data_IF_835812793123
#
_entry.id   IF_835812793123
#
_cell.length_a   1.000
_cell.length_b   1.000
_cell.length_c   1.000
_cell.angle_alpha   90.00
_cell.angle_beta   90.00
_cell.angle_gamma   90.00
#
_symmetry.space_group_name_H-M   'P 1'
#
loop_
_entity.id
_entity.type
_entity.pdbx_description
1 polymer ?
#
# COMPACT_ATOMS: atom_id res chain seq x y z
N UNK A 1 16.62 -10.86 -27.08
CA UNK A 1 16.86 -10.01 -26.40
C UNK A 1 15.94 -9.21 -25.49
N UNK A 2 15.88 -9.30 -24.38
CA UNK A 2 15.37 -8.40 -23.37
C UNK A 2 15.08 -7.16 -23.69
N UNK A 3 14.25 -6.29 -24.21
CA UNK A 3 14.17 -4.50 -24.10
C UNK A 3 13.92 -4.20 -22.98
N UNK A 4 14.90 -3.50 -22.87
CA UNK A 4 15.48 -3.14 -21.45
C UNK A 4 14.35 -2.21 -20.64
N UNK A 5 13.29 -2.86 -19.68
CA UNK A 5 12.35 -2.49 -19.15
C UNK A 5 13.42 -1.96 -17.86
N UNK A 6 13.12 -0.83 -17.06
CA UNK A 6 13.39 -0.45 -16.33
C UNK A 6 13.15 -1.80 -14.84
N UNK A 7 14.08 -1.89 -13.42
CA UNK A 7 13.50 -3.11 -12.82
C UNK A 7 12.38 -2.66 -12.35
N UNK A 8 11.66 -1.07 -11.85
CA UNK A 8 10.54 -1.49 -11.03
C UNK A 8 9.16 -1.56 -12.25
N UNK A 9 9.84 -1.41 -13.46
CA UNK A 9 8.48 -1.44 -14.26
C UNK A 9 8.62 -3.36 -14.77
N UNK A 10 9.49 -4.09 -14.43
CA UNK A 10 9.51 -5.51 -14.39
C UNK A 10 8.58 -5.95 -13.24
N UNK A 11 9.18 -5.34 -11.75
CA UNK A 11 7.93 -5.60 -10.85
C UNK A 11 6.65 -5.03 -11.13
N UNK A 12 6.66 -4.26 -11.43
CA UNK A 12 5.34 -3.77 -11.79
C UNK A 12 4.43 -4.52 -12.64
N UNK A 13 5.16 -4.96 -13.77
CA UNK A 13 4.28 -6.44 -14.52
C UNK A 13 3.96 -7.22 -14.23
N UNK A 14 4.01 -7.92 -13.10
CA UNK A 14 3.90 -9.00 -12.35
C UNK A 14 2.51 -8.53 -11.31
N UNK A 15 2.02 -7.24 -11.52
CA UNK A 15 0.63 -6.79 -11.10
C UNK A 15 -0.54 -6.94 -11.67
N UNK A 16 -1.28 -7.79 -11.34
CA UNK A 16 -2.72 -7.74 -12.37
C UNK A 16 -3.68 -6.35 -12.57
N UNK A 17 -3.03 -5.70 -13.85
CA UNK A 17 -3.73 -4.32 -13.92
C UNK A 17 -5.50 -4.71 -14.35
N UNK A 18 -5.54 -5.69 -14.84
CA UNK A 18 -7.07 -5.77 -15.25
C UNK A 18 -7.91 -5.46 -13.71
N UNK A 19 -7.18 -6.82 -13.12
CA UNK A 19 -8.14 -6.91 -11.61
C UNK A 19 -8.04 -5.25 -11.59
N UNK A 20 -7.10 -5.09 -11.06
CA UNK A 20 -6.82 -3.18 -10.71
C UNK A 20 -7.88 -2.81 -11.34
N UNK A 21 -8.07 -2.71 -12.55
CA UNK A 21 -8.84 -2.06 -13.64
C UNK A 21 -10.47 -1.81 -13.23
N UNK A 22 -10.75 -3.11 -12.85
CA UNK A 22 -11.67 -3.34 -12.45
C UNK A 22 -12.87 -3.07 -11.39
N UNK A 23 -11.52 -3.30 -9.98
CA UNK A 23 -11.69 -2.91 -9.10
C UNK A 23 -11.62 -1.14 -8.84
N UNK A 24 -11.24 -0.33 -9.62
CA UNK A 24 -11.08 1.35 -10.04
C UNK A 24 -12.67 1.41 -10.28
N UNK A 25 -12.74 0.49 -11.52
CA UNK A 25 -14.32 1.05 -11.88
C UNK A 25 -15.46 1.18 -10.88
N UNK A 26 -15.47 -0.12 -10.63
CA UNK A 26 -16.42 -0.71 -8.97
C UNK A 26 -16.55 0.17 -7.94
N UNK A 27 -15.36 1.11 -7.82
CA UNK A 27 -15.49 2.58 -6.81
C UNK A 27 -15.58 3.79 -7.49
N UNK A 28 -15.28 3.88 -8.59
CA UNK A 28 -15.89 5.05 -9.49
C UNK A 28 -13.96 5.86 -9.53
N UNK A 29 -12.91 5.18 -8.99
CA UNK A 29 -12.15 5.65 -8.40
C UNK A 29 -11.29 6.85 -9.27
N UNK A 30 -11.21 6.63 -10.81
CA UNK A 30 -10.96 7.09 -11.64
C UNK A 30 -11.85 8.40 -12.40
N UNK A 31 -12.98 8.66 -11.83
CA UNK A 31 -14.10 9.38 -12.44
C UNK A 31 -13.74 10.85 -12.24
N UNK A 32 -13.96 11.79 -13.58
CA UNK A 32 -13.15 12.74 -13.86
C UNK A 32 -11.40 13.05 -13.64
N UNK A 33 -10.84 11.66 -13.91
CA UNK A 33 -9.35 11.88 -13.69
C UNK A 33 -9.10 12.22 -15.36
N UNK A 34 -7.76 13.53 -15.22
CA UNK A 34 -7.41 12.89 -17.02
C UNK A 34 -6.38 12.64 -17.13
N UNK A 35 -5.42 12.90 -16.55
CA UNK A 35 -3.73 12.12 -16.51
C UNK A 35 -3.33 11.33 -15.23
N UNK A 36 -3.54 11.86 -14.46
CA UNK A 36 -3.32 10.53 -12.97
C UNK A 36 -3.63 9.73 -12.42
N UNK A 37 -3.77 8.48 -12.54
CA UNK A 37 -5.07 7.52 -12.53
C UNK A 37 -4.70 6.71 -11.33
N UNK A 38 -5.76 5.89 -10.51
CA UNK A 38 -5.66 5.27 -9.10
C UNK A 38 -4.78 4.11 -9.61
N UNK A 39 -4.13 3.85 -10.78
CA UNK A 39 -3.09 3.23 -11.26
C UNK A 39 -1.68 3.60 -11.03
N UNK A 40 -1.47 4.72 -11.67
CA UNK A 40 -0.47 6.07 -11.54
C UNK A 40 -0.19 6.28 -9.84
N UNK A 41 -1.10 6.31 -9.13
CA UNK A 41 -1.24 6.92 -8.00
C UNK A 41 0.00 5.25 -6.90
N UNK A 42 -1.10 4.26 -7.53
CA UNK A 42 -0.66 2.84 -6.83
C UNK A 42 0.79 2.53 -6.77
N UNK A 43 1.67 3.22 -8.58
CA UNK A 43 2.88 2.98 -8.71
C UNK A 43 3.65 3.88 -7.92
N UNK A 44 3.27 5.24 -7.88
CA UNK A 44 4.42 6.42 -7.49
C UNK A 44 4.23 5.73 -5.93
N UNK A 45 3.49 5.50 -4.89
CA UNK A 45 3.80 5.06 -3.80
C UNK A 45 4.23 3.38 -3.29
N UNK A 46 4.18 2.85 -4.06
CA UNK A 46 4.97 1.75 -4.53
C UNK A 46 6.34 1.96 -4.89
N UNK A 47 6.56 2.87 -5.93
CA UNK A 47 8.49 3.67 -5.94
C UNK A 47 8.57 3.84 -4.71
N UNK A 48 7.48 4.52 -3.93
CA UNK A 48 8.40 5.36 -2.52
C UNK A 48 8.72 4.43 -1.74
N UNK A 49 7.73 3.17 -1.40
CA UNK A 49 7.75 2.20 -0.89
C UNK A 49 9.71 1.31 -1.13
N UNK A 50 9.54 1.17 -1.89
CA UNK A 50 10.48 0.32 -2.62
C UNK A 50 12.21 0.78 -2.64
N UNK A 51 12.13 2.24 -2.72
CA UNK A 51 13.36 3.56 -2.85
C UNK A 51 13.25 4.17 -1.41
N UNK A 52 12.75 3.26 -0.56
CA UNK A 52 12.47 3.58 1.13
C UNK A 52 12.72 5.44 1.00
N UNK A 53 11.59 5.82 0.77
CA UNK A 53 11.53 7.23 0.74
C UNK A 53 10.19 7.52 2.08
N UNK A 54 10.73 8.33 2.52
CA UNK A 54 10.32 8.69 4.16
C UNK A 54 9.16 10.11 3.61
N UNK A 55 9.11 10.51 2.93
CA UNK A 55 7.89 11.84 3.00
C UNK A 55 7.25 12.31 1.70
N UNK A 56 6.44 12.34 1.24
CA UNK A 56 5.93 13.09 0.10
C UNK A 56 6.65 13.60 -0.88
N UNK A 57 7.43 14.87 -0.04
CA UNK A 57 8.27 15.44 -0.92
C UNK A 57 9.25 15.11 -1.36
N UNK A 58 10.17 14.04 -0.38
CA UNK A 58 11.48 12.93 -0.61
C UNK A 58 11.31 12.15 -2.23
N UNK A 59 9.37 11.82 -1.96
CA UNK A 59 9.17 10.64 -3.00
C UNK A 59 9.07 11.58 -4.24
N UNK A 60 8.85 12.79 -4.14
CA UNK A 60 8.45 13.97 -5.56
C UNK A 60 9.62 14.15 -6.24
N UNK A 61 10.76 14.39 -5.33
CA UNK A 61 12.12 14.53 -5.71
C UNK A 61 12.97 13.47 -6.77
N UNK A 62 12.06 11.96 -6.05
CA UNK A 62 12.89 11.19 -6.44
C UNK A 62 12.20 10.63 -8.00
N UNK A 63 10.96 10.94 -8.34
CA UNK A 63 10.13 10.69 -9.01
C UNK A 63 10.69 11.98 -10.03
N UNK A 64 10.82 13.32 -9.39
CA UNK A 64 11.31 14.39 -10.53
C UNK A 64 12.68 14.03 -11.15
N UNK A 65 13.70 13.46 -10.57
CA UNK A 65 15.03 12.80 -10.79
C UNK A 65 14.78 11.86 -11.67
N UNK A 66 13.72 10.98 -12.26
CA UNK A 66 13.35 10.36 -13.26
C UNK A 66 12.77 10.30 -14.34
N UNK A 67 12.09 11.94 -13.88
CA UNK A 67 10.81 12.26 -14.96
C UNK A 67 11.36 11.87 -16.60
N UNK A 68 12.21 12.18 -17.05
CA UNK A 68 12.66 11.37 -18.18
C UNK A 68 12.23 10.08 -18.81
N UNK A 69 12.30 9.14 -17.32
CA UNK A 69 12.10 7.71 -17.40
C UNK A 69 10.51 7.46 -17.17
N UNK A 70 10.17 8.66 -16.72
CA UNK A 70 8.60 8.59 -14.98
C UNK A 70 7.67 7.57 -16.52
N UNK A 71 7.49 7.65 -17.92
CA UNK A 71 6.55 7.22 -18.81
C UNK A 71 6.49 5.53 -19.16
N UNK A 72 8.20 5.52 -18.87
CA UNK A 72 8.92 4.06 -19.38
C UNK A 72 8.52 3.24 -17.73
N UNK A 73 8.69 3.93 -16.76
CA UNK A 73 8.49 3.52 -15.43
C UNK A 73 6.47 3.34 -14.97
N UNK A 74 5.77 3.85 -15.80
CA UNK A 74 4.89 3.96 -15.91
C UNK A 74 3.74 4.27 -14.87
N UNK A 75 4.48 5.82 -14.08
CA UNK A 75 4.06 6.74 -13.37
C UNK A 75 3.22 7.61 -14.23
N UNK A 76 3.11 7.38 -16.11
CA UNK A 76 2.67 8.80 -16.51
C UNK A 76 3.36 9.85 -16.57
N UNK A 77 2.56 10.95 -16.94
CA UNK A 77 3.42 12.24 -17.22
C UNK A 77 2.80 13.07 -16.13
N UNK A 78 4.13 13.45 -15.43
CA UNK A 78 4.37 14.44 -14.61
C UNK A 78 3.74 14.49 -12.75
N UNK A 79 4.17 13.57 -12.39
CA UNK A 79 3.33 13.36 -10.75
C UNK A 79 4.18 14.11 -10.03
N UNK A 80 3.17 15.26 -9.82
CA UNK A 80 3.41 16.74 -8.98
C UNK A 80 2.40 16.30 -7.50
N UNK A 81 3.54 17.19 -7.13
CA UNK A 81 3.36 16.72 -5.39
C UNK A 81 1.68 17.01 -4.98
N UNK A 82 0.95 18.16 -5.80
CA UNK A 82 -0.41 18.51 -5.10
C UNK A 82 -1.34 17.26 -5.99
N UNK A 83 -1.01 17.24 -6.82
CA UNK A 83 -1.89 16.09 -7.67
C UNK A 83 -1.83 14.62 -6.47
N UNK A 84 -0.34 14.32 -5.85
CA UNK A 84 -0.39 13.18 -5.41
C UNK A 84 -0.98 12.95 -3.96
N UNK A 85 -0.96 14.31 -3.34
CA UNK A 85 -1.51 14.71 -2.27
C UNK A 85 -2.94 14.73 -2.37
N UNK A 86 -3.37 15.17 -3.48
CA UNK A 86 -5.17 15.38 -3.58
C UNK A 86 -5.68 13.97 -4.02
N UNK A 87 -4.69 12.87 -4.32
CA UNK A 87 -5.22 11.78 -4.57
C UNK A 87 -5.06 10.96 -3.33
N UNK A 88 -4.38 11.07 -2.83
CA UNK A 88 -4.28 10.24 -1.19
C UNK A 88 -4.81 10.82 -0.15
N UNK A 89 -5.68 12.48 -0.23
CA UNK A 89 -6.69 12.79 0.33
C UNK A 89 -8.29 12.29 -0.20
N UNK A 90 -8.18 12.60 -1.83
CA UNK A 90 -10.12 12.52 -1.82
C UNK A 90 -10.02 10.90 -2.60
N UNK A 91 -9.51 10.15 -3.24
CA UNK A 91 -9.61 8.83 -2.64
C UNK A 91 -10.24 7.46 -2.50
N UNK A 92 -10.97 6.62 -2.74
CA UNK A 92 -11.28 5.66 -1.77
C UNK A 92 -10.62 5.04 -1.61
N UNK A 93 -10.04 4.47 -0.71
CA UNK A 93 -8.91 3.69 0.21
C UNK A 93 -9.16 2.33 -0.33
N UNK A 94 -10.68 1.57 -0.26
CA UNK A 94 -11.07 0.84 -0.69
C UNK A 94 -10.58 -0.09 -1.58
N UNK A 95 -10.36 0.67 -2.61
CA UNK A 95 -9.45 0.33 -4.17
C UNK A 95 -8.47 -0.29 -3.60
N UNK A 96 -7.82 0.20 -3.30
CA UNK A 96 -5.97 -0.39 -2.97
C UNK A 96 -6.37 -1.48 -1.61
N UNK A 97 -7.48 -1.65 -0.74
CA UNK A 97 -7.25 -2.71 0.03
C UNK A 97 -7.61 -3.70 -0.38
N UNK A 98 -8.79 -3.75 -1.47
CA UNK A 98 -9.89 -4.87 -1.56
C UNK A 98 -8.27 -5.25 -2.98
N UNK A 99 -7.35 -4.57 -3.40
CA UNK A 99 -6.64 -4.81 -4.45
C UNK A 99 -5.35 -5.93 -3.52
N UNK A 100 -4.99 -5.33 -2.37
CA UNK A 100 -4.16 -5.79 -1.64
C UNK A 100 -4.33 -7.28 -1.00
N UNK A 101 -5.90 -7.65 -0.78
CA UNK A 101 -6.62 -8.54 -0.38
C UNK A 101 -6.07 -9.58 -1.78
N UNK A 102 -6.83 -9.07 -3.00
CA UNK A 102 -6.35 -9.93 -3.57
C UNK A 102 -5.08 -10.38 -4.14
N UNK A 103 -3.94 -9.71 -4.19
CA UNK A 103 -2.65 -10.19 -4.39
C UNK A 103 -2.18 -10.71 -3.07
N UNK A 104 -2.56 -10.64 -1.66
CA UNK A 104 -2.37 -11.76 -0.41
C UNK A 104 -2.84 -13.16 -1.18
N UNK A 105 -3.72 -13.02 -1.83
CA UNK A 105 -4.84 -14.61 -1.81
C UNK A 105 -4.10 -15.27 -3.08
N UNK A 106 -3.28 -14.36 -4.07
CA UNK A 106 -2.64 -14.79 -5.12
C UNK A 106 -0.93 -15.25 -4.43
N UNK A 107 -0.44 -14.83 -3.70
CA UNK A 107 0.68 -14.89 -2.93
C UNK A 107 0.88 -16.31 -2.37
N UNK A 108 -0.43 -16.22 -1.47
CA UNK A 108 -0.68 -17.81 -0.54
C UNK A 108 -0.87 -18.94 -1.51
N UNK A 109 -1.60 -18.62 -2.45
CA UNK A 109 -1.85 -19.97 -3.12
C UNK A 109 -0.55 -20.44 -4.38
N UNK A 110 0.24 -19.67 -4.56
CA UNK A 110 1.76 -19.62 -5.21
C UNK A 110 2.60 -20.36 -4.46
N UNK A 111 2.12 -19.74 -2.63
CA UNK A 111 3.49 -20.40 -1.86
C UNK A 111 2.76 -21.40 -0.84
N UNK A 112 1.73 -22.07 -1.39
CA UNK A 112 1.36 -23.71 -0.70
C UNK A 112 2.56 -24.26 -0.68
N UNK A 113 2.88 -24.01 0.63
CA UNK A 113 3.98 -25.54 0.81
C UNK A 113 3.64 -25.63 2.41
N UNK A 114 4.47 -27.13 3.09
CA UNK A 114 3.88 -28.06 3.80
C UNK A 114 5.16 -28.01 4.76
N UNK A 115 5.29 -26.93 5.11
CA UNK A 115 7.09 -26.50 6.17
C UNK A 115 6.59 -27.28 7.13
N UNK A 116 5.55 -27.62 7.91
CA UNK A 116 5.39 -28.26 9.27
C UNK A 116 4.88 -29.37 9.49
N UNK A 117 3.86 -30.07 8.18
CA UNK A 117 3.05 -31.18 8.36
C UNK A 117 2.16 -31.14 9.44
N UNK A 118 2.25 -30.45 10.25
CA UNK A 118 1.25 -30.25 11.33
C UNK A 118 -0.29 -30.14 10.55
N UNK A 119 -0.73 -31.47 11.33
CA UNK A 119 -2.50 -31.47 10.34
C UNK A 119 -3.57 -30.42 10.37
N UNK A 120 -2.98 -28.97 10.16
CA UNK A 120 -3.68 -27.13 10.46
C UNK A 120 -2.48 -26.57 10.41
N UNK A 121 -3.34 -25.23 9.86
CA UNK A 121 -2.45 -24.04 9.76
C UNK A 121 -1.82 -23.46 10.69
N UNK A 122 -0.77 -22.81 10.74
CA UNK A 122 -0.17 -21.94 11.77
C UNK A 122 -0.03 -20.68 11.66
N UNK A 123 -0.59 -19.95 11.96
CA UNK A 123 -0.38 -18.67 12.25
C UNK A 123 0.42 -17.63 13.24
N UNK A 124 1.32 -16.59 13.15
CA UNK A 124 1.76 -16.03 13.62
C UNK A 124 0.74 -14.58 14.09
N UNK A 125 0.87 -14.12 15.05
CA UNK A 125 -0.09 -13.22 15.33
C UNK A 125 0.96 -11.78 15.89
N UNK A 126 1.26 -10.45 15.64
CA UNK A 126 1.90 -9.76 15.93
C UNK A 126 1.05 -8.36 16.03
N UNK A 127 1.19 -7.11 16.75
CA UNK A 127 1.28 -5.56 16.16
C UNK A 127 2.18 -4.57 16.40
N UNK A 128 2.37 -3.82 15.42
CA UNK A 128 2.83 -2.82 14.98
C UNK A 128 2.07 -1.64 15.59
N UNK A 129 3.15 -0.38 16.48
CA UNK A 129 2.01 0.90 16.42
C UNK A 129 2.86 1.79 15.55
N UNK A 130 1.96 2.26 14.28
CA UNK A 130 2.17 3.32 13.26
C UNK A 130 1.98 5.06 14.68
N UNK A 131 3.08 5.75 14.73
CA UNK A 131 3.59 7.15 15.55
C UNK A 131 2.68 8.40 14.72
N UNK A 132 1.58 8.83 15.13
CA UNK A 132 1.21 9.99 14.08
C UNK A 132 1.29 11.54 14.86
N UNK A 133 1.38 12.45 14.67
CA UNK A 133 1.48 13.57 15.13
C UNK A 133 -0.14 14.05 14.94
N UNK A 134 -0.48 14.26 16.30
CA UNK A 134 -1.40 14.02 17.40
C UNK A 134 -2.56 15.58 16.75
N UNK A 135 -1.55 16.76 16.52
CA UNK A 135 -2.10 18.00 15.85
C UNK A 135 -2.75 17.63 14.40
N UNK A 136 -2.59 16.51 13.84
CA UNK A 136 -3.17 16.54 12.34
C UNK A 136 -3.87 15.33 12.37
N UNK A 137 -3.33 13.90 13.55
CA UNK A 137 -4.89 12.87 13.35
C UNK A 137 -5.05 13.16 15.21
N UNK A 138 -5.96 14.09 15.32
CA UNK A 138 -6.37 14.70 16.60
C UNK A 138 -7.29 13.33 16.95
N UNK A 139 -7.66 12.29 16.23
CA UNK A 139 -8.42 11.57 16.73
C UNK A 139 -7.49 9.79 16.75
N UNK A 140 -6.94 9.84 16.57
CA UNK A 140 -6.30 8.93 16.74
C UNK A 140 -4.76 8.97 17.95
N UNK A 141 -5.77 8.98 19.05
CA UNK A 141 -4.93 9.20 20.56
C UNK A 141 -4.75 7.74 20.98
N UNK A 142 -3.31 7.94 21.49
CA UNK A 142 -2.39 6.92 22.21
C UNK A 142 -2.01 7.14 23.41
N UNK A 143 -1.65 8.11 23.78
CA UNK A 143 -1.17 8.60 25.03
C UNK A 143 -1.31 10.02 24.86
N UNK A 144 -1.11 10.42 26.26
CA UNK A 144 -1.70 12.38 26.50
C UNK A 144 -0.95 13.20 25.62
N UNK A 145 -0.01 12.60 24.93
CA UNK A 145 1.28 13.74 24.07
C UNK A 145 1.59 13.16 22.68
N UNK A 146 0.86 11.89 22.63
CA UNK A 146 0.97 11.27 21.34
C UNK A 146 -0.04 10.25 20.58
N UNK A 147 -0.69 10.77 19.35
CA UNK A 147 -0.82 9.88 18.09
C UNK A 147 -0.36 8.47 18.07
N UNK A 148 -1.35 7.23 17.61
CA UNK A 148 -0.86 6.68 16.92
C UNK A 148 -2.05 5.34 16.75
N UNK A 149 -1.52 4.56 15.85
CA UNK A 149 -2.69 3.57 15.61
C UNK A 149 -2.15 2.49 16.09
N UNK A 150 -2.61 1.16 16.11
CA UNK A 150 -2.00 0.19 16.64
C UNK A 150 -2.50 -1.11 15.46
N UNK A 151 -1.49 -1.77 14.73
CA UNK A 151 -2.14 -2.61 13.31
C UNK A 151 -1.89 -3.75 14.00
N UNK A 152 -3.03 -4.82 13.75
CA UNK A 152 -2.45 -5.70 14.37
C UNK A 152 -2.19 -6.77 12.83
N UNK A 153 -1.27 -7.78 12.54
CA UNK A 153 -1.18 -8.50 11.27
C UNK A 153 -1.34 -10.23 11.76
N UNK A 154 -2.07 -11.00 11.29
CA UNK A 154 -1.65 -12.48 11.06
C UNK A 154 -1.06 -12.33 10.11
N UNK A 155 -0.03 -13.51 10.16
CA UNK A 155 0.91 -14.26 9.19
C UNK A 155 0.52 -15.62 9.24
N UNK A 156 0.81 -16.32 7.80
CA UNK A 156 0.67 -17.33 7.71
C UNK A 156 1.91 -18.19 7.48
N UNK A 157 2.73 -18.41 8.46
CA UNK A 157 4.22 -19.07 8.91
C UNK A 157 4.23 -20.19 7.79
N UNK A 158 3.53 -20.87 7.35
CA UNK A 158 3.67 -22.22 6.14
C UNK A 158 3.84 -21.47 4.49
N UNK A 159 2.80 -20.70 4.16
CA UNK A 159 2.69 -19.45 3.14
C UNK A 159 3.79 -18.50 3.13
N UNK A 160 4.42 -18.51 4.15
CA UNK A 160 5.06 -17.02 4.52
C UNK A 160 4.61 -15.88 4.17
N UNK A 161 3.50 -15.86 4.09
CA UNK A 161 2.61 -14.61 3.47
C UNK A 161 1.57 -13.54 4.62
N UNK A 162 1.77 -12.38 4.83
CA UNK A 162 0.79 -11.44 5.25
C UNK A 162 -0.83 -11.86 4.96
N UNK A 163 -1.85 -12.85 5.47
CA UNK A 163 -3.04 -12.72 6.18
C UNK A 163 -4.18 -11.00 5.97
N UNK A 164 -3.93 -10.84 6.82
CA UNK A 164 -5.01 -9.60 7.46
C UNK A 164 -4.68 -8.84 8.16
N UNK A 165 -4.29 -7.14 7.71
CA UNK A 165 -4.60 -6.49 9.00
C UNK A 165 -5.58 -6.03 9.50
N UNK A 166 -5.45 -5.57 10.50
CA UNK A 166 -6.75 -5.00 11.38
C UNK A 166 -6.29 -3.49 12.54
N UNK A 167 -6.95 -2.91 11.46
CA UNK A 167 -7.22 -1.13 12.37
C UNK A 167 -8.03 -1.30 12.89
N UNK A 168 -7.81 -1.30 14.77
CA UNK A 168 -9.11 -1.26 15.77
C UNK A 168 -9.63 0.24 15.40
N UNK A 169 -10.80 0.09 14.81
CA UNK A 169 -11.70 1.60 15.03
C UNK A 169 -12.03 2.01 16.52
N UNK A 170 -11.53 3.12 17.05
CA UNK A 170 -11.97 3.23 18.47
C UNK A 170 -12.70 1.76 19.51
N UNK A 171 -11.63 1.57 20.11
CA UNK A 171 -11.47 0.98 21.26
C UNK A 171 -10.89 2.34 22.30
N UNK A 172 -11.38 2.72 23.04
CA UNK A 172 -10.97 3.61 24.40
C UNK A 172 -9.85 2.52 24.98
N UNK A 173 -8.43 2.86 24.50
CA UNK A 173 -7.42 1.61 25.45
C UNK A 173 -7.70 2.87 26.80
N UNK A 174 -8.77 2.94 27.67
CA UNK A 174 -8.79 3.12 29.00
C UNK A 174 -7.72 3.04 29.60
N UNK A 175 -6.60 4.21 29.97
CA UNK A 175 -5.53 4.33 30.72
C UNK A 175 -5.48 3.31 31.74
N UNK A 176 -4.81 2.24 32.11
CA UNK A 176 -4.18 1.62 32.96
C UNK A 176 -3.33 2.76 33.83
N UNK A 177 -3.77 3.33 34.72
CA UNK A 177 -3.12 4.01 35.55
C UNK A 177 -1.44 3.69 35.68
#
# INVERSE_FOLDING_TARGET
MHKEKYVFAQLASFLDRNKFNCIVRKFDGDKYVKHFTCWNQLLALMFGQLSNRESLRDLIVALDAHHSKSYHLGFGKNVSKSSLARANQDRDYHIFEEYAYYLITQAREKRVSDIFQLGGNVYAFDSTTIDLRLSVFWWAKFRKKKGGIKVHTLYDVETQVQLSFILPRRRYMTQRQ
#
